data_IF_220051470551
#
_entry.id   IF_220051470551
#
_cell.length_a   1.000
_cell.length_b   1.000
_cell.length_c   1.000
_cell.angle_alpha   90.00
_cell.angle_beta   90.00
_cell.angle_gamma   90.00
#
_symmetry.space_group_name_H-M   'P 1'
#
loop_
_entity.id
_entity.type
_entity.pdbx_description
1 polymer ?
#
# COMPACT_ATOMS: atom_id res chain seq x y z
N UNK A 1 -4.72 -0.12 22.29
CA UNK A 1 -4.98 1.15 21.71
C UNK A 1 -6.05 0.89 20.88
N UNK A 2 -7.45 1.49 20.93
CA UNK A 2 -8.07 1.68 19.50
C UNK A 2 -8.44 3.12 19.06
N UNK A 3 -8.27 3.52 17.80
CA UNK A 3 -8.18 4.48 17.36
C UNK A 3 -9.19 4.93 16.98
N UNK A 4 -10.04 5.98 16.84
CA UNK A 4 -11.76 6.26 16.54
C UNK A 4 -11.81 7.88 16.25
N UNK A 5 -12.48 7.69 15.06
CA UNK A 5 -12.59 9.37 14.53
C UNK A 5 -13.84 9.92 15.27
N UNK A 6 -14.83 9.36 15.71
CA UNK A 6 -15.77 9.87 16.21
C UNK A 6 -15.87 10.13 17.66
N UNK A 7 -16.19 11.01 18.69
CA UNK A 7 -15.90 11.44 19.65
C UNK A 7 -16.94 10.72 20.67
N UNK A 8 -18.26 9.93 20.32
CA UNK A 8 -18.94 9.63 21.11
C UNK A 8 -18.84 8.08 21.47
N UNK A 9 -18.22 7.38 20.07
CA UNK A 9 -17.56 5.91 19.66
C UNK A 9 -16.33 6.02 20.52
N UNK A 10 -15.78 6.86 20.52
CA UNK A 10 -14.58 7.04 21.54
C UNK A 10 -14.65 7.05 22.91
N UNK A 11 -15.42 7.87 22.83
CA UNK A 11 -15.82 7.95 24.24
C UNK A 11 -16.15 6.40 25.68
N UNK A 12 -17.47 6.32 24.44
CA UNK A 12 -18.12 4.79 24.96
C UNK A 12 -17.50 3.63 25.03
N UNK A 13 -16.33 3.86 23.71
CA UNK A 13 -15.22 2.57 24.11
C UNK A 13 -14.46 2.75 25.16
N UNK A 14 -13.94 3.78 25.55
CA UNK A 14 -13.17 4.47 26.82
C UNK A 14 -13.51 4.13 28.05
N UNK A 15 -14.91 3.90 28.21
CA UNK A 15 -16.04 3.94 28.87
C UNK A 15 -15.81 2.03 29.24
N UNK A 16 -16.34 1.47 28.17
CA UNK A 16 -16.95 -0.08 27.95
C UNK A 16 -15.41 -0.84 28.32
N UNK A 17 -14.15 -0.34 27.65
CA UNK A 17 -12.89 -0.94 27.72
C UNK A 17 -12.58 -1.77 28.71
N UNK A 18 -11.79 -2.67 28.84
CA UNK A 18 -11.09 -3.20 29.87
C UNK A 18 -10.07 -2.39 30.78
N UNK A 19 -9.44 -2.35 31.82
CA UNK A 19 -8.08 -1.75 32.41
C UNK A 19 -7.12 -1.60 31.33
N UNK A 20 -7.18 -2.21 30.15
CA UNK A 20 -5.78 -2.28 29.30
C UNK A 20 -6.48 -1.64 27.89
N UNK A 21 -7.62 -0.94 27.63
CA UNK A 21 -8.09 -0.27 26.78
C UNK A 21 -7.71 0.72 26.55
N UNK A 22 -7.02 1.72 25.54
CA UNK A 22 -6.78 2.67 25.55
C UNK A 22 -7.41 3.35 24.21
N UNK A 23 -8.70 4.26 24.29
CA UNK A 23 -9.23 4.58 23.62
C UNK A 23 -8.65 6.11 22.49
N UNK A 24 -8.46 6.34 21.43
CA UNK A 24 -7.46 7.69 21.22
C UNK A 24 -8.33 8.21 20.06
N UNK A 25 -9.25 8.91 20.26
CA UNK A 25 -9.56 10.25 19.42
C UNK A 25 -8.71 10.80 18.21
N UNK A 26 -8.89 9.86 16.78
CA UNK A 26 -8.19 10.20 16.12
C UNK A 26 -8.81 10.28 14.44
N UNK A 27 -8.31 10.65 13.98
CA UNK A 27 -8.63 10.20 12.21
C UNK A 27 -7.44 9.13 12.04
N UNK A 28 -7.37 8.03 11.41
CA UNK A 28 -6.92 6.81 11.02
C UNK A 28 -5.67 7.38 9.94
N UNK A 29 -6.33 8.27 8.99
CA UNK A 29 -6.05 8.80 8.23
C UNK A 29 -4.60 10.09 8.81
N UNK A 30 -4.64 10.84 9.33
CA UNK A 30 -4.02 11.73 10.23
C UNK A 30 -2.96 10.57 11.48
N UNK A 31 -3.56 9.78 11.51
CA UNK A 31 -2.62 9.21 12.59
C UNK A 31 -0.94 9.02 12.51
N UNK A 32 0.42 9.22 12.54
CA UNK A 32 1.24 9.36 12.74
C UNK A 32 2.47 7.70 12.93
N UNK A 33 1.77 6.80 11.51
CA UNK A 33 2.22 5.54 11.69
C UNK A 33 3.95 5.50 11.74
N UNK A 34 4.25 6.70 11.88
CA UNK A 34 6.03 6.37 12.07
C UNK A 34 6.54 6.20 13.35
N UNK A 35 5.30 6.46 14.13
CA UNK A 35 5.86 6.03 16.03
C UNK A 35 5.56 4.64 15.76
N UNK A 36 5.06 3.55 15.04
CA UNK A 36 5.27 1.99 15.06
C UNK A 36 6.70 2.01 14.73
N UNK A 37 8.00 1.52 15.53
CA UNK A 37 9.09 1.29 15.62
C UNK A 37 9.12 -0.02 15.84
N UNK A 38 10.93 -0.72 15.72
CA UNK A 38 11.11 -2.15 15.98
C UNK A 38 11.32 -1.89 17.39
N UNK A 39 11.06 -1.22 18.33
CA UNK A 39 11.52 -0.44 19.78
C UNK A 39 10.00 -0.91 20.60
N UNK A 40 9.00 -0.22 19.64
CA UNK A 40 7.81 -0.34 19.94
C UNK A 40 6.57 -1.47 18.92
N UNK A 41 6.87 -2.66 18.89
CA UNK A 41 6.01 -3.11 17.60
C UNK A 41 4.70 -3.32 18.05
N UNK A 42 4.18 -3.48 16.69
CA UNK A 42 2.37 -3.24 17.04
C UNK A 42 1.82 -4.84 16.00
N UNK A 43 0.63 -5.14 16.60
CA UNK A 43 0.25 -5.84 15.64
C UNK A 43 -1.39 -4.81 15.47
N UNK A 44 -1.91 -4.55 14.38
CA UNK A 44 -3.25 -4.08 13.96
C UNK A 44 -4.26 -5.19 13.29
N UNK A 45 -5.37 -4.62 13.86
CA UNK A 45 -6.60 -5.13 13.54
C UNK A 45 -7.43 -4.69 13.28
N UNK A 46 -8.54 -4.01 12.02
CA UNK A 46 -9.66 -2.98 11.60
C UNK A 46 -10.81 -3.76 10.64
N UNK A 47 -11.62 -3.04 11.08
CA UNK A 47 -12.84 -3.09 10.20
C UNK A 47 -12.55 -1.58 9.11
N UNK A 48 -12.05 -1.74 8.18
CA UNK A 48 -11.88 -0.35 8.21
C UNK A 48 -13.20 0.21 7.08
N UNK A 49 -13.42 1.45 7.18
CA UNK A 49 -14.19 2.14 6.57
C UNK A 49 -13.81 2.16 4.31
N UNK A 50 -14.66 1.81 4.22
CA UNK A 50 -14.15 1.25 2.40
C UNK A 50 -13.65 2.56 1.78
N UNK A 51 -13.62 3.73 1.74
CA UNK A 51 -13.01 5.01 1.66
C UNK A 51 -11.35 5.39 2.57
N UNK A 52 -11.22 4.93 3.35
CA UNK A 52 -9.86 5.10 4.09
C UNK A 52 -9.33 3.99 4.00
N UNK A 53 -9.85 2.29 3.64
CA UNK A 53 -8.76 1.31 3.69
C UNK A 53 -7.57 1.42 2.78
N UNK A 54 -7.61 1.95 1.17
CA UNK A 54 -6.73 2.47 0.36
C UNK A 54 -5.75 3.44 0.98
N UNK A 55 -6.17 4.52 1.45
CA UNK A 55 -4.41 5.73 1.88
C UNK A 55 -4.08 5.17 3.07
N UNK A 56 -5.04 4.67 4.14
CA UNK A 56 -4.37 4.42 5.51
C UNK A 56 -3.38 3.30 5.07
N UNK A 57 -3.48 2.65 4.57
CA UNK A 57 -2.86 1.06 4.04
C UNK A 57 -1.35 1.79 3.32
N UNK A 58 -1.43 2.45 2.64
CA UNK A 58 -0.53 3.45 1.79
C UNK A 58 0.25 3.71 2.56
N UNK A 59 -0.11 4.43 3.78
CA UNK A 59 0.74 5.36 4.80
C UNK A 59 1.52 4.46 6.08
N UNK A 60 0.12 3.67 6.50
CA UNK A 60 0.88 2.22 7.35
C UNK A 60 1.88 1.49 6.93
N UNK A 61 1.77 0.75 5.82
CA UNK A 61 2.91 -0.46 5.26
C UNK A 61 4.12 0.13 5.24
N UNK A 62 4.34 1.49 4.44
CA UNK A 62 5.61 2.35 4.51
C UNK A 62 6.26 2.96 5.51
N UNK A 63 5.29 3.01 6.24
CA UNK A 63 6.02 4.04 7.21
C UNK A 63 6.19 3.53 9.25
N UNK A 64 5.54 2.65 9.46
CA UNK A 64 5.40 1.44 10.48
C UNK A 64 6.25 0.39 10.26
N UNK A 65 7.41 0.89 10.72
CA UNK A 65 8.38 -0.49 10.32
C UNK A 65 8.72 -1.00 11.54
N UNK A 66 7.75 -1.06 12.83
CA UNK A 66 7.57 -1.99 13.80
C UNK A 66 6.49 -2.74 13.84
N UNK A 67 5.89 -2.47 12.66
CA UNK A 67 4.37 -3.81 12.36
C UNK A 67 4.89 -5.12 12.57
N UNK A 68 4.29 -6.04 13.36
CA UNK A 68 4.69 -7.28 13.11
C UNK A 68 3.37 -8.08 12.29
N UNK A 69 2.33 -7.58 12.41
CA UNK A 69 1.08 -8.03 11.96
C UNK A 69 0.29 -7.35 11.58
N UNK A 70 -0.47 -7.24 10.23
CA UNK A 70 -2.29 -6.59 10.64
C UNK A 70 -3.00 -7.53 9.88
N UNK A 71 -4.11 -7.40 10.22
CA UNK A 71 -5.57 -7.55 9.87
C UNK A 71 -6.55 -6.90 9.63
N UNK A 72 -7.26 -6.87 8.39
CA UNK A 72 -8.11 -5.57 7.97
C UNK A 72 -9.08 -6.68 7.34
N UNK A 73 -10.70 -5.85 7.47
CA UNK A 73 -11.69 -6.23 6.75
C UNK A 73 -11.79 -4.73 5.64
N UNK A 74 -11.81 -5.32 4.65
CA UNK A 74 -11.97 -4.00 3.17
C UNK A 74 -12.72 -5.23 2.38
N UNK A 75 -13.71 -4.01 1.88
CA UNK A 75 -14.35 -4.57 0.25
C UNK A 75 -13.63 -5.63 -0.31
N UNK A 76 -14.12 -6.91 -0.89
CA UNK A 76 -13.57 -7.81 -1.45
C UNK A 76 -12.93 -7.65 -2.78
N UNK A 77 -13.76 -6.38 -3.28
CA UNK A 77 -12.72 -5.48 -4.86
C UNK A 77 -11.04 -5.14 -4.35
N UNK A 78 -11.08 -4.00 -3.10
CA UNK A 78 -10.30 -4.35 -2.57
C UNK A 78 -9.09 -5.08 -2.30
N UNK A 79 -9.65 -6.28 -1.19
CA UNK A 79 -9.01 -7.07 -1.26
C UNK A 79 -8.43 -7.86 -2.01
N UNK A 80 -9.30 -8.36 -3.30
CA UNK A 80 -8.42 -8.64 -4.64
C UNK A 80 -7.77 -7.64 -5.18
N UNK A 81 -7.34 -6.58 -5.21
CA UNK A 81 -6.68 -5.53 -5.60
C UNK A 81 -5.55 -6.00 -4.75
N UNK A 82 -5.57 -5.93 -3.21
CA UNK A 82 -3.90 -6.13 -2.74
C UNK A 82 -3.11 -7.64 -2.59
N UNK A 83 -4.17 -8.54 -2.99
CA UNK A 83 -3.41 -9.66 -3.22
C UNK A 83 -3.32 -10.18 -4.70
N UNK A 84 -3.40 -9.77 -5.49
CA UNK A 84 -3.09 -9.30 -7.03
C UNK A 84 -1.78 -9.73 -7.57
N UNK A 85 -1.55 -10.27 -8.43
CA UNK A 85 -0.21 -10.47 -9.21
C UNK A 85 0.20 -9.86 -10.55
N UNK A 86 1.24 -9.86 -10.70
CA UNK A 86 1.36 -9.20 -11.90
C UNK A 86 0.48 -9.95 -13.19
N UNK A 87 -0.10 -9.14 -14.09
CA UNK A 87 -1.00 -9.73 -15.54
C UNK A 87 -2.40 -10.02 -14.34
N UNK A 88 -2.88 -10.13 -13.25
CA UNK A 88 -4.36 -9.97 -13.13
C UNK A 88 -5.17 -8.85 -13.34
N UNK A 89 -6.60 -9.09 -14.15
CA UNK A 89 -7.19 -7.64 -14.04
C UNK A 89 -7.20 -6.95 -13.06
N UNK A 90 -6.83 -7.06 -11.38
CA UNK A 90 -7.35 -6.37 -10.58
C UNK A 90 -5.67 -5.65 -9.77
N UNK A 91 -4.36 -6.33 -10.28
CA UNK A 91 -3.15 -5.99 -10.18
C UNK A 91 -3.15 -4.38 -10.55
N UNK A 92 -2.68 -3.51 -9.41
CA UNK A 92 -2.37 -2.26 -9.55
C UNK A 92 -1.66 -1.27 -8.75
N UNK A 93 -1.73 -0.10 -8.78
CA UNK A 93 -0.92 0.56 -7.63
C UNK A 93 -0.89 0.44 -6.36
N UNK A 94 -2.42 0.12 -5.55
CA UNK A 94 -1.75 -0.56 -4.29
C UNK A 94 -1.60 -2.03 -3.92
N UNK A 95 -1.70 -2.76 -5.08
CA UNK A 95 -1.32 -3.98 -5.22
C UNK A 95 0.71 -4.03 -4.77
N UNK A 96 1.18 -3.52 -6.13
CA UNK A 96 2.71 -2.83 -6.21
C UNK A 96 3.19 -2.22 -4.65
N UNK A 97 2.76 -1.43 -4.44
CA UNK A 97 2.78 -0.66 -3.12
C UNK A 97 2.89 -1.30 -1.79
N UNK A 98 1.53 -2.16 -1.47
CA UNK A 98 1.64 -2.95 -0.14
C UNK A 98 2.52 -3.98 0.00
N UNK A 99 2.60 -4.57 -1.20
CA UNK A 99 3.60 -6.06 -1.30
C UNK A 99 4.71 -5.51 -1.64
N UNK A 100 5.41 -4.13 -1.86
CA UNK A 100 6.63 -3.85 -1.10
C UNK A 100 6.97 -3.69 0.11
N UNK A 101 5.87 -3.60 0.66
CA UNK A 101 6.16 -3.66 2.36
C UNK A 101 5.61 -4.97 3.01
N UNK A 102 5.07 -5.77 2.57
CA UNK A 102 4.02 -6.67 3.32
C UNK A 102 3.59 -7.93 2.23
N UNK A 103 3.37 -9.14 2.54
CA UNK A 103 2.74 -9.78 1.65
C UNK A 103 1.10 -10.20 2.29
N UNK A 104 0.43 -9.58 1.93
CA UNK A 104 -0.97 -9.80 1.75
C UNK A 104 -1.31 -11.21 1.47
N UNK A 105 -2.27 -11.62 2.16
CA UNK A 105 -3.16 -12.54 1.96
C UNK A 105 -4.35 -12.70 2.41
N UNK A 106 -5.26 -13.12 1.55
CA UNK A 106 -7.04 -13.01 1.61
C UNK A 106 -6.79 -14.22 2.56
N UNK A 107 -7.79 -14.09 3.49
CA UNK A 107 -7.76 -15.33 4.57
C UNK A 107 -9.61 -16.10 3.91
N UNK A 108 -10.72 -15.07 4.19
CA UNK A 108 -11.94 -15.22 3.86
C UNK A 108 -12.99 -14.14 3.34
N UNK A 109 -13.72 -14.34 2.81
CA UNK A 109 -14.96 -13.51 2.37
C UNK A 109 -16.37 -13.45 3.40
N UNK A 110 -16.82 -12.26 3.61
CA UNK A 110 -17.87 -11.98 4.15
C UNK A 110 -18.84 -11.59 3.50
N UNK A 111 -19.89 -12.13 3.10
CA UNK A 111 -21.00 -12.02 2.77
C UNK A 111 -21.98 -10.25 3.61
N UNK A 112 -22.38 -9.77 2.85
CA UNK A 112 -23.49 -8.37 3.18
C UNK A 112 -24.39 -9.03 4.13
N UNK A 113 -25.13 -10.25 4.62
CA UNK A 113 -25.86 -10.71 5.41
C UNK A 113 -25.28 -10.95 7.22
N UNK A 114 -24.11 -10.76 6.82
CA UNK A 114 -23.19 -10.46 8.32
C UNK A 114 -23.00 -9.16 9.03
N UNK A 115 -23.94 -8.38 8.38
CA UNK A 115 -24.14 -7.04 8.58
C UNK A 115 -25.25 -6.21 8.86
N UNK A 116 -25.65 -5.37 9.85
CA UNK A 116 -26.63 -4.47 9.92
C UNK A 116 -26.53 -2.96 9.87
N UNK A 117 -26.64 -2.26 9.52
CA UNK A 117 -27.35 -2.63 7.94
C UNK A 117 -26.61 -3.37 6.89
N UNK A 118 -26.87 -4.06 6.17
CA UNK A 118 -26.62 -4.83 5.40
C UNK A 118 -25.51 -3.99 4.33
N UNK A 119 -24.06 -4.04 3.99
CA UNK A 119 -23.22 -3.18 2.59
C UNK A 119 -23.76 -4.46 1.00
N UNK A 120 -23.49 -2.84 0.21
CA UNK A 120 -24.33 -3.54 -1.19
C UNK A 120 -23.00 -4.60 -1.35
N UNK A 121 -22.17 -5.06 -1.28
CA UNK A 121 -20.61 -5.62 -1.69
C UNK A 121 -20.28 -6.84 -0.72
N UNK A 122 -20.00 -7.63 -1.05
CA UNK A 122 -19.04 -8.39 0.02
C UNK A 122 -17.84 -7.75 0.62
N UNK A 123 -17.21 -8.26 1.64
CA UNK A 123 -16.25 -7.91 1.96
C UNK A 123 -15.51 -8.67 2.07
N UNK A 124 -13.76 -8.89 2.33
CA UNK A 124 -12.97 -9.67 2.52
C UNK A 124 -11.99 -9.34 3.87
N UNK A 125 -11.67 -10.70 4.35
CA UNK A 125 -10.55 -10.20 5.61
C UNK A 125 -9.35 -10.62 5.04
N UNK A 126 -8.42 -9.79 5.17
CA UNK A 126 -7.07 -10.03 4.75
C UNK A 126 -6.13 -9.93 5.78
N UNK A 127 -5.20 -10.78 5.93
CA UNK A 127 -3.62 -10.62 6.89
C UNK A 127 -2.60 -10.21 6.10
N UNK A 128 -1.51 -9.51 6.14
CA UNK A 128 -0.66 -9.08 6.58
C UNK A 128 0.86 -9.69 6.92
N UNK A 129 1.59 -10.12 6.72
CA UNK A 129 2.93 -10.08 6.95
C UNK A 129 4.07 -9.14 6.49
N UNK A 130 4.54 -8.21 7.35
CA UNK A 130 5.04 -7.23 7.08
C UNK A 130 6.97 -7.76 6.08
N UNK A 131 7.09 -7.52 5.07
CA UNK A 131 8.57 -7.80 4.79
C UNK A 131 9.50 -7.11 5.95
N UNK A 132 10.44 -8.16 6.05
CA UNK A 132 12.00 -7.51 6.75
C UNK A 132 12.71 -6.42 5.79
N UNK A 133 13.05 -5.35 6.96
CA UNK A 133 13.65 -3.97 6.22
C UNK A 133 14.40 -3.82 5.54
N UNK A 134 15.46 -5.09 5.01
CA UNK A 134 16.48 -5.22 4.21
C UNK A 134 15.39 -5.44 2.91
N UNK A 135 14.21 -5.99 2.54
CA UNK A 135 13.58 -6.69 1.85
C UNK A 135 12.30 -5.11 1.54
N UNK A 136 12.60 -4.16 2.38
CA UNK A 136 11.77 -3.13 1.76
C UNK A 136 12.61 -2.22 0.70
N UNK A 137 11.66 -1.11 -0.08
CA UNK A 137 12.37 -0.29 -0.60
C UNK A 137 13.17 0.68 -0.15
N UNK A 138 14.11 1.01 -0.77
CA UNK A 138 15.44 2.00 0.05
C UNK A 138 14.85 3.26 -0.57
N UNK A 139 14.50 3.47 -1.66
CA UNK A 139 13.46 4.63 -2.18
C UNK A 139 12.08 4.87 -2.03
N UNK A 140 11.28 4.70 -1.37
CA UNK A 140 9.93 4.68 -1.41
C UNK A 140 9.50 6.17 -1.47
N UNK A 141 9.67 7.10 -2.20
CA UNK A 141 9.43 8.22 -2.40
C UNK A 141 9.36 8.03 -4.03
N UNK A 142 10.66 7.56 -4.53
CA UNK A 142 10.20 7.21 -6.06
C UNK A 142 10.16 6.06 -6.53
N UNK A 143 9.81 5.33 -5.40
CA UNK A 143 8.59 4.20 -5.93
C UNK A 143 7.69 4.50 -6.06
N UNK A 144 6.77 5.61 -5.24
CA UNK A 144 5.30 5.87 -5.10
C UNK A 144 5.31 6.71 -6.34
N UNK A 145 6.39 7.77 -6.90
CA UNK A 145 6.67 8.22 -7.95
C UNK A 145 6.46 7.48 -9.28
N UNK A 146 6.76 6.33 -9.13
CA UNK A 146 7.23 5.76 -10.23
C UNK A 146 5.76 4.68 -10.67
N UNK A 147 5.06 3.84 -9.48
CA UNK A 147 3.91 3.20 -9.04
C UNK A 147 2.73 4.59 -9.89
N UNK A 148 2.47 6.26 -9.61
CA UNK A 148 1.68 6.74 -10.07
C UNK A 148 1.99 7.36 -11.11
N UNK A 149 2.95 7.46 -11.57
CA UNK A 149 3.65 7.52 -13.42
C UNK A 149 2.79 6.89 -13.96
N UNK A 150 2.87 5.47 -13.80
CA UNK A 150 3.03 3.97 -14.40
C UNK A 150 1.27 3.42 -14.49
N UNK A 151 0.45 3.67 -13.68
CA UNK A 151 -0.71 3.33 -13.51
C UNK A 151 -2.00 4.46 -13.88
N UNK A 152 -1.54 6.02 -13.97
CA UNK A 152 -1.88 6.67 -14.44
C UNK A 152 -2.12 6.37 -16.40
N UNK A 153 -1.48 5.68 -16.84
CA UNK A 153 -1.65 5.30 -17.99
C UNK A 153 -1.86 4.06 -18.49
N UNK A 154 -2.41 3.04 -17.06
CA UNK A 154 -2.49 1.58 -17.10
C UNK A 154 -2.19 0.52 -18.76
N UNK A 155 -3.08 0.98 -19.59
CA UNK A 155 -3.31 0.80 -20.81
C UNK A 155 -2.12 1.00 -21.88
N UNK A 156 -1.50 1.92 -21.57
CA UNK A 156 -0.26 2.28 -22.66
C UNK A 156 1.05 1.31 -22.32
N UNK A 157 1.88 1.44 -23.28
CA UNK A 157 3.33 0.84 -23.46
C UNK A 157 4.08 1.72 -22.58
N UNK A 158 5.28 0.89 -21.50
CA UNK A 158 6.03 1.59 -20.95
C UNK A 158 6.81 2.40 -21.67
N UNK A 159 7.31 2.38 -22.41
CA UNK A 159 8.39 3.57 -23.50
C UNK A 159 7.10 4.48 -24.07
N UNK A 160 5.83 4.31 -24.42
CA UNK A 160 4.93 5.45 -24.56
C UNK A 160 4.84 6.37 -23.18
N UNK A 161 4.81 5.78 -21.91
CA UNK A 161 4.41 6.69 -20.58
C UNK A 161 6.22 6.82 -20.69
N UNK A 162 7.17 6.47 -20.80
CA UNK A 162 8.13 6.97 -20.29
C UNK A 162 8.63 8.66 -21.16
N UNK A 163 8.25 8.57 -22.45
CA UNK A 163 8.57 9.70 -23.44
C UNK A 163 7.72 10.62 -22.97
N UNK A 164 5.96 10.32 -22.63
CA UNK A 164 5.20 11.77 -22.59
C UNK A 164 5.16 11.94 -20.76
N UNK A 165 5.76 11.47 -19.87
CA UNK A 165 5.59 11.93 -18.64
C UNK A 165 6.35 12.70 -18.40
N UNK A 166 6.51 13.64 -17.07
CA UNK A 166 6.99 14.73 -16.94
C UNK A 166 8.53 14.49 -16.15
N UNK A 167 8.49 12.96 -16.29
CA UNK A 167 9.63 12.55 -16.21
C UNK A 167 10.82 11.45 -16.76
N UNK A 168 10.18 12.44 -18.11
CA UNK A 168 10.90 11.59 -19.43
C UNK A 168 12.07 11.40 -19.53
N UNK A 169 12.89 11.36 -19.54
CA UNK A 169 14.12 11.26 -19.71
C UNK A 169 14.68 10.44 -18.79
N UNK A 170 14.64 10.63 -17.32
CA UNK A 170 15.13 9.64 -16.07
C UNK A 170 14.32 8.46 -16.13
N UNK A 171 12.72 8.56 -16.19
CA UNK A 171 12.08 7.35 -16.39
C UNK A 171 12.78 6.28 -17.39
N UNK A 172 13.11 7.17 -18.51
CA UNK A 172 13.21 6.10 -20.19
C UNK A 172 15.09 5.87 -19.40
N UNK A 173 15.73 6.04 -18.79
CA UNK A 173 17.26 5.92 -18.68
C UNK A 173 16.86 4.36 -17.51
N UNK A 174 15.87 5.28 -16.72
CA UNK A 174 15.69 3.75 -15.73
C UNK A 174 15.50 2.49 -16.26
N UNK A 175 14.39 2.38 -16.63
CA UNK A 175 13.79 1.35 -17.48
C UNK A 175 15.02 0.66 -18.56
N UNK A 176 15.19 0.93 -18.92
CA UNK A 176 17.08 0.47 -20.03
C UNK A 176 17.81 0.18 -18.77
N UNK A 177 18.15 0.71 -17.49
CA UNK A 177 19.32 0.16 -17.08
C UNK A 177 18.76 -0.86 -15.80
N UNK A 178 17.20 -1.09 -15.50
CA UNK A 178 16.53 -2.06 -14.92
C UNK A 178 16.53 -3.17 -16.12
N UNK A 179 16.72 -3.25 -16.99
CA UNK A 179 16.81 -4.48 -18.25
C UNK A 179 15.04 -4.39 -18.95
N UNK A 180 14.35 -3.21 -18.50
CA UNK A 180 12.71 -3.76 -18.83
C UNK A 180 12.37 -3.53 -20.09
N UNK A 181 11.77 -4.19 -20.45
CA UNK A 181 11.42 -4.01 -22.04
C UNK A 181 10.53 -2.90 -22.33
N UNK A 182 10.23 -1.49 -22.80
CA UNK A 182 9.62 -0.44 -22.86
C UNK A 182 8.43 -1.18 -23.78
N UNK A 183 8.01 -2.16 -24.53
CA UNK A 183 6.76 -2.78 -24.82
C UNK A 183 5.94 -3.27 -23.79
N UNK A 184 6.29 -3.75 -22.58
CA UNK A 184 5.54 -4.07 -21.33
C UNK A 184 4.80 -3.09 -21.11
N UNK A 185 3.25 -3.57 -20.38
CA UNK A 185 2.23 -2.16 -19.77
C UNK A 185 2.83 -2.78 -18.09
N UNK A 186 2.38 -1.48 -17.20
CA UNK A 186 2.79 -1.42 -16.19
C UNK A 186 2.10 -2.68 -15.18
N UNK A 187 0.99 -3.23 -15.73
CA UNK A 187 0.23 -4.25 -15.10
C UNK A 187 0.86 -5.61 -15.56
N UNK A 188 2.06 -5.93 -16.07
CA UNK A 188 2.92 -7.17 -16.47
C UNK A 188 4.16 -6.83 -15.65
N UNK A 189 4.20 -6.12 -15.36
CA UNK A 189 5.88 -5.87 -14.04
C UNK A 189 5.46 -6.60 -12.96
N UNK A 190 6.70 -7.03 -12.38
CA UNK A 190 6.51 -7.32 -11.13
C UNK A 190 6.89 -6.07 -9.93
N UNK A 191 7.01 -6.82 -8.52
CA UNK A 191 6.79 -5.60 -7.19
C UNK A 191 8.43 -5.09 -7.63
N UNK A 192 9.04 -6.64 -7.78
CA UNK A 192 10.72 -6.10 -7.77
C UNK A 192 11.41 -5.47 -8.82
N UNK A 193 10.44 -5.31 -10.17
CA UNK A 193 10.51 -4.17 -11.31
C UNK A 193 10.58 -2.89 -10.92
N UNK A 194 9.28 -2.96 -10.70
CA UNK A 194 9.38 -1.60 -9.51
C UNK A 194 10.66 -0.90 -8.97
N UNK A 195 10.62 -1.63 -7.77
CA UNK A 195 11.84 -1.25 -7.00
C UNK A 195 13.28 -1.24 -7.79
N UNK A 196 13.36 -2.13 -8.46
CA UNK A 196 14.44 -2.01 -9.38
C UNK A 196 14.57 -0.50 -10.19
N UNK A 197 13.67 -0.31 -10.76
CA UNK A 197 13.29 0.84 -11.65
C UNK A 197 13.55 2.30 -10.75
N UNK A 198 13.14 2.38 -9.42
CA UNK A 198 12.91 3.40 -8.66
C UNK A 198 14.65 3.28 -8.26
N UNK A 199 15.00 2.49 -7.86
CA UNK A 199 16.25 2.38 -7.20
C UNK A 199 17.43 3.06 -8.23
N UNK A 200 17.62 2.44 -9.90
CA UNK A 200 18.17 2.86 -10.69
C UNK A 200 17.84 4.48 -10.92
N UNK A 201 16.90 4.58 -11.00
CA UNK A 201 15.84 6.15 -10.95
C UNK A 201 16.81 6.89 -9.51
N UNK A 202 16.95 6.59 -8.58
CA UNK A 202 17.68 7.30 -7.54
C UNK A 202 19.44 7.40 -8.06
N UNK A 203 19.87 6.18 -8.58
CA UNK A 203 21.45 6.62 -8.86
C UNK A 203 21.62 7.65 -9.93
N UNK A 204 20.51 8.36 -10.30
CA UNK A 204 20.33 9.03 -11.79
C UNK A 204 20.39 10.10 -11.30
N UNK A 205 19.47 10.70 -10.11
CA UNK A 205 19.54 12.26 -9.64
C UNK A 205 20.19 12.73 -8.82
N UNK A 206 20.94 11.31 -7.69
CA UNK A 206 22.41 11.38 -6.87
C UNK A 206 23.38 11.79 -7.83
N UNK A 207 23.44 11.90 -9.29
CA UNK A 207 24.67 12.03 -10.06
C UNK A 207 24.02 12.90 -10.99
N UNK A 208 24.11 14.22 -10.90
CA UNK A 208 23.47 14.68 -12.10
C UNK A 208 24.98 15.51 -13.05
N UNK A 209 25.89 14.67 -12.65
CA UNK A 209 27.21 15.24 -13.70
C UNK A 209 27.12 13.94 -14.89
N UNK A 210 26.56 13.59 -15.17
CA UNK A 210 26.45 12.75 -16.84
C UNK A 210 25.91 12.79 -17.59
N UNK A 211 25.08 13.74 -17.53
CA UNK A 211 24.61 13.84 -18.77
C UNK A 211 24.90 15.05 -19.76
#
# INVERSE_FOLDING_TARGET
MLLEKDSHWAAERQRLGAARTQAVLTDALRFDWSRITPDNPWKIIGNLPYNVASPMMWDLFSRATGLVRAAFMVQKEVGQRLAAGPGNGHYGALSVWVQSFARPRMEFIVGPGAFSPPPKVDSAVLSFEPLPLDQRPERPDLLALVIKVCFQQRRKQLGSIARRCPLAPWLSAALEQAGITPTLRPEQLTVADFQHISLFGASLLDNPLKN
#
